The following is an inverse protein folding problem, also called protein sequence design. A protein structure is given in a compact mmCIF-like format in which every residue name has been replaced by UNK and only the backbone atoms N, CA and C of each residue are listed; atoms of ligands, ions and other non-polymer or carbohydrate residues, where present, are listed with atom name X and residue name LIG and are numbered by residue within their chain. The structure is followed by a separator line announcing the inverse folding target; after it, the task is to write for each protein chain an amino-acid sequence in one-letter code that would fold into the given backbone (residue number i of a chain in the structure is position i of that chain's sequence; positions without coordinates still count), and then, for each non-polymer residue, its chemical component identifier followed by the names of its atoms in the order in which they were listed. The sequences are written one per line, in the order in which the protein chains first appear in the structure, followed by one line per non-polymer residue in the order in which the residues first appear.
data_IF_171506528303
#
_entry.id   IF_171506528303
#
_cell.length_a   1.000
_cell.length_b   1.000
_cell.length_c   1.000
_cell.angle_alpha   90.00
_cell.angle_beta   90.00
_cell.angle_gamma   90.00
#
_symmetry.space_group_name_H-M   'P 1'
#
loop_
_entity.id
_entity.type
_entity.pdbx_description
1 polymer ?
#
# COMPACT_ATOMS: atom_id res chain seq x y z
N UNK A 1 -14.24 55.69 55.28
CA UNK A 1 -12.80 55.32 55.08
C UNK A 1 -12.05 54.20 55.18
N UNK A 2 -11.65 53.15 54.16
CA UNK A 2 -11.23 51.97 54.04
C UNK A 2 -11.84 50.64 53.54
N UNK A 3 -11.55 50.59 52.43
CA UNK A 3 -12.01 49.23 51.79
C UNK A 3 -11.07 48.21 52.00
N UNK A 4 -11.35 46.62 52.87
CA UNK A 4 -10.53 45.85 53.10
C UNK A 4 -10.18 45.03 51.65
N UNK A 5 -9.28 44.59 51.13
CA UNK A 5 -8.97 43.82 49.67
C UNK A 5 -8.75 42.52 50.81
N UNK A 6 -9.49 41.39 50.56
CA UNK A 6 -8.90 39.86 50.24
C UNK A 6 -8.67 39.09 49.17
N UNK A 7 -7.39 39.56 49.37
CA UNK A 7 -6.69 38.57 48.54
C UNK A 7 -7.00 37.13 48.67
N UNK A 8 -7.22 36.19 47.73
CA UNK A 8 -6.74 35.33 46.77
C UNK A 8 -6.47 34.42 47.56
N UNK A 9 -6.58 32.73 47.28
CA UNK A 9 -6.36 31.69 47.48
C UNK A 9 -7.41 30.67 48.17
N UNK A 10 -8.59 30.39 47.76
CA UNK A 10 -9.22 29.34 47.95
C UNK A 10 -9.43 28.25 46.53
N UNK A 11 -8.64 27.31 46.86
CA UNK A 11 -7.67 26.23 46.14
C UNK A 11 -8.81 25.52 45.79
N UNK A 12 -8.98 25.50 44.42
CA UNK A 12 -10.27 24.16 44.16
C UNK A 12 -8.87 23.26 43.44
N UNK A 13 -8.87 22.27 44.27
CA UNK A 13 -8.94 20.86 43.61
C UNK A 13 -9.49 19.91 42.52
N UNK A 14 -9.36 20.59 41.94
CA UNK A 14 -9.92 20.20 40.27
C UNK A 14 -9.02 18.80 39.31
N UNK A 15 -9.61 17.90 39.94
CA UNK A 15 -8.95 16.25 39.46
C UNK A 15 -8.71 16.08 37.98
N UNK A 16 -7.09 16.76 37.35
CA UNK A 16 -6.95 16.53 35.62
C UNK A 16 -6.71 15.19 35.96
N UNK A 17 -7.59 13.98 35.66
CA UNK A 17 -7.39 12.95 35.22
C UNK A 17 -6.66 12.94 33.38
N UNK A 18 -5.25 12.90 33.35
CA UNK A 18 -4.84 13.26 32.33
C UNK A 18 -4.92 12.03 31.48
N UNK A 19 -6.00 11.93 30.62
CA UNK A 19 -6.01 10.81 29.76
C UNK A 19 -4.69 10.89 28.73
N UNK A 20 -3.51 9.25 28.86
CA UNK A 20 -2.67 9.22 27.88
C UNK A 20 -3.37 8.50 26.85
N UNK A 21 -3.86 9.40 26.45
CA UNK A 21 -3.86 8.73 24.56
C UNK A 21 -2.42 7.96 24.30
N UNK A 22 -2.40 6.71 24.52
CA UNK A 22 -1.55 6.15 23.08
C UNK A 22 -1.61 6.10 22.15
N UNK A 23 -1.08 7.50 21.90
CA UNK A 23 -0.95 7.29 20.14
C UNK A 23 0.09 6.29 19.44
N UNK A 24 -0.26 4.74 19.03
CA UNK A 24 0.48 4.12 18.31
C UNK A 24 0.32 4.94 16.60
N UNK A 25 1.31 5.57 17.24
CA UNK A 25 2.23 5.95 15.75
C UNK A 25 2.53 4.79 14.63
N UNK A 26 1.82 4.39 14.04
CA UNK A 26 2.50 2.90 12.96
C UNK A 26 3.61 3.66 12.20
N UNK A 27 4.39 2.65 12.58
CA UNK A 27 5.94 2.70 11.85
C UNK A 27 5.38 3.01 9.90
N UNK A 28 5.80 4.05 9.33
CA UNK A 28 5.84 3.62 7.87
C UNK A 28 6.74 2.52 7.27
N UNK A 29 5.27 2.00 6.57
CA UNK A 29 6.13 0.79 5.46
C UNK A 29 6.80 1.54 4.78
N UNK A 30 8.07 0.98 5.08
CA UNK A 30 9.45 1.08 3.90
C UNK A 30 8.91 0.67 2.53
N UNK A 31 9.45 1.17 1.83
CA UNK A 31 9.83 1.44 0.92
C UNK A 31 10.34 0.09 0.29
N UNK A 32 9.47 -0.67 -0.91
CA UNK A 32 10.65 -2.10 -1.73
C UNK A 32 11.23 -1.70 -2.68
N UNK A 33 12.75 -1.84 -3.02
CA UNK A 33 13.02 -1.63 -4.58
C UNK A 33 13.11 -2.99 -4.89
N UNK A 34 13.36 -3.56 -5.81
CA UNK A 34 13.54 -4.72 -6.79
C UNK A 34 14.37 -4.12 -7.91
N UNK A 35 14.99 -4.99 -7.79
CA UNK A 35 16.23 -5.46 -9.35
C UNK A 35 15.22 -6.56 -10.29
N UNK A 36 14.52 -5.52 -11.16
CA UNK A 36 13.63 -5.94 -12.06
C UNK A 36 15.40 -7.16 -13.76
N UNK A 37 15.30 -7.63 -13.93
CA UNK A 37 15.82 -8.63 -15.20
C UNK A 37 15.56 -8.03 -16.30
N UNK A 38 14.50 -7.07 -16.52
CA UNK A 38 13.77 -6.96 -17.69
C UNK A 38 13.71 -5.03 -17.63
N UNK A 39 15.32 -4.68 -17.81
CA UNK A 39 15.30 -3.44 -17.56
C UNK A 39 15.11 -2.41 -18.92
N UNK A 40 13.28 -2.75 -19.27
CA UNK A 40 13.11 -1.70 -20.24
C UNK A 40 13.22 0.16 -19.86
N UNK A 41 13.20 0.68 -21.13
CA UNK A 41 13.27 2.01 -21.06
C UNK A 41 11.74 2.83 -20.42
N UNK A 42 11.16 2.29 -20.42
CA UNK A 42 9.62 2.68 -20.11
C UNK A 42 9.29 1.97 -18.74
N UNK A 43 8.92 2.12 -17.82
CA UNK A 43 8.18 1.85 -16.75
C UNK A 43 7.29 2.60 -16.33
N UNK A 44 6.24 1.91 -15.66
CA UNK A 44 4.59 2.74 -15.20
C UNK A 44 5.44 3.11 -14.44
N UNK A 45 4.64 4.48 -13.77
CA UNK A 45 4.89 5.78 -13.07
C UNK A 45 6.06 6.90 -13.85
N UNK A 46 7.16 6.69 -14.60
CA UNK A 46 7.30 7.00 -15.43
C UNK A 46 6.71 8.52 -16.04
N UNK A 47 7.72 9.44 -16.95
CA UNK A 47 6.86 10.60 -17.47
C UNK A 47 7.51 10.71 -19.11
N UNK A 48 6.81 10.67 -19.81
CA UNK A 48 7.46 11.26 -21.58
C UNK A 48 5.89 12.63 -21.39
N UNK A 49 7.19 13.89 -21.46
CA UNK A 49 6.66 14.87 -21.07
C UNK A 49 5.57 15.37 -20.37
N UNK A 50 4.64 15.90 -19.77
CA UNK A 50 3.58 16.07 -18.69
C UNK A 50 3.13 14.81 -19.03
N UNK A 51 3.15 13.49 -19.27
CA UNK A 51 1.86 12.53 -18.85
C UNK A 51 2.97 11.45 -17.84
N UNK A 52 2.20 10.46 -17.63
CA UNK A 52 2.52 9.48 -16.70
C UNK A 52 2.34 8.33 -17.75
N UNK A 53 3.19 7.41 -17.61
CA UNK A 53 3.05 6.00 -17.97
C UNK A 53 2.40 5.51 -16.84
N UNK A 54 0.92 4.42 -17.37
CA UNK A 54 0.21 4.20 -16.78
C UNK A 54 0.53 2.60 -16.35
N UNK A 55 0.98 2.12 -17.72
CA UNK A 55 1.14 1.15 -17.88
C UNK A 55 2.63 0.61 -18.70
N UNK A 56 3.67 -0.39 -18.10
CA UNK A 56 4.53 -1.12 -18.81
C UNK A 56 4.51 -2.21 -18.98
N UNK A 57 6.10 -2.94 -19.77
CA UNK A 57 5.97 -4.30 -20.77
C UNK A 57 5.18 -5.02 -19.55
N UNK A 58 4.83 -6.40 -19.36
CA UNK A 58 4.37 -7.82 -18.74
C UNK A 58 3.29 -7.39 -17.91
N UNK A 59 2.61 -5.64 -17.90
CA UNK A 59 1.29 -5.71 -17.23
C UNK A 59 0.55 -6.33 -18.28
N UNK A 60 -0.98 -6.63 -17.12
CA UNK A 60 -2.26 -6.77 -17.72
C UNK A 60 -2.91 -5.82 -16.85
N UNK A 61 -3.76 -5.21 -17.83
CA UNK A 61 -4.41 -3.58 -17.38
C UNK A 61 -5.96 -4.72 -17.72
N UNK A 62 -6.74 -4.49 -16.18
CA UNK A 62 -8.27 -4.57 -16.11
C UNK A 62 -9.22 -2.89 -15.79
N UNK A 63 -10.12 -3.36 -16.34
CA UNK A 63 -10.82 -2.07 -16.37
C UNK A 63 -11.46 -2.55 -14.63
N UNK A 64 -11.49 -1.59 -13.72
CA UNK A 64 -12.33 -1.30 -12.39
C UNK A 64 -13.42 -0.67 -12.74
N UNK A 65 -14.03 0.24 -12.52
CA UNK A 65 -14.59 1.17 -13.11
C UNK A 65 -15.22 1.44 -11.64
N UNK A 66 -13.82 2.27 -11.28
CA UNK A 66 -13.61 2.14 -9.48
C UNK A 66 -14.25 1.07 -8.57
N UNK A 67 -14.11 -0.38 -9.07
CA UNK A 67 -14.04 -1.44 -8.06
C UNK A 67 -12.81 -1.88 -7.53
N UNK A 68 -12.86 -2.65 -6.02
CA UNK A 68 -11.94 -3.04 -5.16
C UNK A 68 -10.91 -3.80 -5.83
N UNK A 69 -9.75 -3.83 -5.30
CA UNK A 69 -8.92 -5.09 -5.57
C UNK A 69 -8.75 -5.82 -3.94
N UNK A 70 -8.37 -6.95 -3.53
CA UNK A 70 -8.31 -7.64 -2.08
C UNK A 70 -7.01 -8.69 -2.03
N UNK A 71 -6.49 -8.87 -1.01
CA UNK A 71 -5.39 -9.10 -1.02
C UNK A 71 -6.17 -11.08 -1.18
N UNK A 72 -5.15 -11.57 -2.23
CA UNK A 72 -5.26 -13.16 -2.81
C UNK A 72 -4.85 -13.94 -1.66
N UNK A 73 -3.89 -13.70 -0.75
CA UNK A 73 -3.81 -14.66 0.49
C UNK A 73 -3.16 -13.47 1.00
N UNK A 74 -3.23 -14.03 2.74
CA UNK A 74 -2.45 -13.16 3.64
C UNK A 74 -0.85 -12.73 3.39
N UNK A 75 -0.01 -11.36 3.71
CA UNK A 75 0.65 -10.91 2.86
C UNK A 75 0.94 -9.88 3.38
N UNK A 76 1.73 -8.75 2.62
CA UNK A 76 2.54 -7.77 2.92
C UNK A 76 2.41 -6.85 1.73
N UNK A 77 2.01 -5.56 2.01
CA UNK A 77 1.67 -4.73 0.91
C UNK A 77 2.79 -3.50 1.28
N UNK A 78 3.84 -3.27 0.14
CA UNK A 78 4.81 -2.46 0.39
C UNK A 78 4.69 -1.48 -1.22
N UNK A 79 4.96 -0.24 -0.43
CA UNK A 79 4.96 1.04 -1.58
C UNK A 79 6.17 1.02 -2.62
N UNK A 80 6.46 1.14 -4.05
CA UNK A 80 7.31 1.24 -4.63
C UNK A 80 8.09 2.88 -5.25
N UNK A 81 9.09 3.25 -5.46
CA UNK A 81 9.56 4.50 -6.20
C UNK A 81 8.18 4.90 -7.40
N UNK A 82 7.59 3.89 -7.67
CA UNK A 82 6.48 4.54 -9.65
C UNK A 82 5.20 4.52 -8.82
N UNK A 83 5.12 4.68 -7.55
CA UNK A 83 3.18 4.86 -7.54
C UNK A 83 2.44 3.64 -7.82
N UNK A 84 3.17 2.37 -7.73
CA UNK A 84 2.50 0.86 -7.39
C UNK A 84 2.59 0.83 -6.06
N UNK A 85 1.71 -0.21 -5.88
CA UNK A 85 2.49 -1.34 -4.38
C UNK A 85 2.89 -2.61 -5.13
N UNK A 86 3.90 -3.46 -4.21
CA UNK A 86 4.39 -4.73 -4.21
C UNK A 86 3.66 -5.37 -2.88
N UNK A 87 2.59 -6.33 -3.70
CA UNK A 87 1.90 -7.42 -3.01
C UNK A 87 3.01 -8.94 -2.70
N UNK A 88 3.33 -9.30 -1.49
CA UNK A 88 4.23 -10.34 -1.43
C UNK A 88 3.22 -11.25 -0.41
N UNK A 89 3.75 -12.61 -0.67
CA UNK A 89 2.86 -13.74 0.65
C UNK A 89 3.58 -15.24 0.54
N UNK A 90 3.85 -15.58 2.08
CA UNK A 90 4.30 -16.76 2.38
C UNK A 90 4.08 -18.09 1.56
N UNK A 91 2.52 -17.76 1.31
CA UNK A 91 1.80 -18.66 0.31
C UNK A 91 2.62 -19.04 -1.13
N UNK A 92 3.56 -17.78 -1.54
CA UNK A 92 3.75 -17.78 -2.70
C UNK A 92 5.05 -17.26 -2.77
N UNK A 93 6.04 -17.61 -2.23
CA UNK A 93 7.16 -17.44 -1.43
C UNK A 93 8.18 -16.17 -3.38
N UNK A 94 8.19 -17.54 -4.21
CA UNK A 94 8.87 -17.35 -5.28
C UNK A 94 8.28 -15.69 -5.92
N UNK A 95 7.03 -15.57 -5.77
CA UNK A 95 6.38 -14.49 -6.81
C UNK A 95 6.15 -12.87 -5.88
N UNK A 96 5.91 -12.08 -6.73
CA UNK A 96 5.86 -10.57 -6.45
C UNK A 96 4.28 -10.24 -7.54
N UNK A 97 3.40 -9.89 -6.76
CA UNK A 97 2.71 -9.07 -7.83
C UNK A 97 2.70 -6.92 -7.65
N UNK A 98 3.01 -6.62 -8.46
CA UNK A 98 2.89 -5.25 -9.01
C UNK A 98 1.64 -5.07 -9.17
N UNK A 99 0.93 -3.83 -8.35
CA UNK A 99 -0.28 -3.16 -8.34
C UNK A 99 -0.25 -1.99 -8.46
N UNK A 100 -0.48 -1.53 -10.18
CA UNK A 100 -0.38 0.00 -10.24
C UNK A 100 -2.07 0.63 -10.43
N UNK A 101 -2.45 1.46 -10.34
CA UNK A 101 -3.71 1.97 -10.47
C UNK A 101 -4.93 2.50 -9.18
N UNK A 102 -4.26 1.91 -8.57
CA UNK A 102 -4.91 1.76 -7.02
C UNK A 102 -4.73 3.28 -6.43
N UNK A 103 -6.00 3.58 -5.81
CA UNK A 103 -5.77 5.24 -5.19
C UNK A 103 -5.98 4.64 -3.46
N UNK A 104 -4.97 4.99 -3.17
CA UNK A 104 -4.81 5.15 -1.20
C UNK A 104 -4.98 3.58 -0.91
N UNK A 105 -3.72 2.78 -1.15
CA UNK A 105 -3.35 1.33 -0.92
C UNK A 105 -3.16 1.45 0.36
N UNK A 106 -4.15 0.30 1.13
CA UNK A 106 -3.46 -0.25 2.36
C UNK A 106 -2.02 -0.43 1.92
N UNK A 107 -1.05 0.06 3.15
CA UNK A 107 0.17 -0.60 2.94
C UNK A 107 0.06 -1.36 4.26
N UNK A 108 0.94 -2.37 4.52
CA UNK A 108 0.90 -2.78 5.75
C UNK A 108 1.09 -4.53 5.43
N UNK A 109 0.88 -5.08 6.58
CA UNK A 109 0.21 -6.81 6.77
C UNK A 109 -1.53 -6.60 6.34
N UNK A 110 -1.91 -7.33 5.48
CA UNK A 110 -3.27 -7.84 4.76
C UNK A 110 -3.28 -9.24 4.99
N UNK A 111 -4.64 -9.49 5.68
CA UNK A 111 -5.44 -10.66 5.65
C UNK A 111 -5.64 -11.13 3.97
N UNK A 112 -6.05 -12.68 3.92
CA UNK A 112 -7.01 -12.70 2.74
C UNK A 112 -8.09 -12.35 2.19
N UNK A 113 -8.64 -11.65 1.44
CA UNK A 113 -10.19 -11.02 1.58
C UNK A 113 -9.69 -9.39 1.65
N UNK A 114 -8.98 -8.96 2.64
CA UNK A 114 -8.87 -7.50 2.83
C UNK A 114 -8.58 -6.54 1.49
N UNK A 115 -9.12 -5.59 1.77
CA UNK A 115 -9.26 -4.24 0.53
C UNK A 115 -7.79 -4.23 0.71
N UNK A 116 -7.17 -4.21 -0.67
CA UNK A 116 -6.01 -3.35 -1.17
C UNK A 116 -6.07 -2.38 -1.44
N UNK A 117 -7.24 -2.29 -2.24
CA UNK A 117 -7.08 -0.45 -2.76
C UNK A 117 -8.38 -0.31 -3.72
N UNK A 118 -8.63 0.39 -4.29
CA UNK A 118 -9.69 0.91 -5.46
C UNK A 118 -9.33 1.27 -6.23
N UNK A 119 -9.69 1.42 -7.76
CA UNK A 119 -9.06 1.73 -9.22
C UNK A 119 -10.30 2.02 -9.99
N UNK A 120 -9.76 2.82 -10.97
CA UNK A 120 -10.45 2.93 -12.39
C UNK A 120 -9.97 1.55 -13.28
N UNK A 121 -8.71 1.58 -12.62
CA UNK A 121 -7.75 0.31 -13.94
C UNK A 121 -6.84 -0.41 -12.56
N UNK A 122 -6.51 -1.11 -13.22
CA UNK A 122 -5.44 -2.07 -12.13
C UNK A 122 -4.52 -2.49 -13.33
N UNK A 123 -3.63 -1.78 -13.35
CA UNK A 123 -2.17 -2.71 -14.51
C UNK A 123 -1.62 -3.66 -13.08
N UNK A 124 -1.71 -4.65 -13.52
CA UNK A 124 -1.59 -6.18 -12.70
C UNK A 124 -0.01 -6.63 -13.66
N UNK A 125 1.11 -6.98 -12.87
CA UNK A 125 2.00 -7.83 -13.41
C UNK A 125 2.58 -8.80 -12.51
N UNK A 126 3.08 -10.16 -12.60
CA UNK A 126 3.29 -10.87 -11.54
C UNK A 126 4.88 -11.12 -12.19
N UNK A 127 5.34 -10.79 -11.24
CA UNK A 127 7.04 -11.11 -11.12
C UNK A 127 7.21 -12.41 -10.32
N UNK A 128 8.76 -13.24 -11.01
CA UNK A 128 9.09 -14.53 -10.24
C UNK A 128 10.57 -14.10 -10.03
N UNK A 129 11.05 -14.68 -8.79
CA UNK A 129 12.67 -14.46 -8.03
C UNK A 129 13.06 -15.64 -9.04
N UNK A 130 14.36 -15.07 -9.03
CA UNK A 130 15.42 -15.98 -9.91
C UNK A 130 16.60 -16.14 -9.02
N UNK A 131 17.49 -17.57 -9.56
CA UNK A 131 18.47 -17.95 -8.36
C UNK A 131 19.27 -16.95 -7.75
N UNK A 132 19.59 -16.11 -8.80
CA UNK A 132 20.70 -15.02 -8.31
C UNK A 132 19.89 -14.02 -8.00
N UNK A 133 18.51 -13.87 -7.11
CA UNK A 133 18.20 -12.77 -6.66
C UNK A 133 17.42 -12.04 -7.25
N UNK A 134 17.12 -11.10 -8.40
CA UNK A 134 16.35 -10.64 -8.99
C UNK A 134 15.20 -11.36 -9.79
N UNK A 135 14.23 -9.97 -10.03
CA UNK A 135 13.14 -10.29 -10.57
C UNK A 135 12.55 -10.29 -12.03
N UNK A 136 11.57 -11.13 -12.87
CA UNK A 136 11.33 -11.30 -13.55
C UNK A 136 10.08 -11.12 -13.76
N UNK A 137 9.26 -10.44 -15.15
CA UNK A 137 8.04 -10.26 -15.49
C UNK A 137 7.82 -12.21 -15.96
N UNK A 138 6.55 -12.48 -15.39
CA UNK A 138 6.18 -13.84 -15.96
C UNK A 138 4.72 -13.67 -16.04
N UNK A 139 3.89 -14.91 -17.45
CA UNK A 139 2.50 -14.12 -17.42
C UNK A 139 1.56 -14.42 -15.96
N UNK A 140 0.81 -12.95 -15.64
CA UNK A 140 -0.18 -13.49 -14.62
C UNK A 140 -1.02 -15.18 -14.40
N UNK A 141 -1.28 -15.17 -13.68
CA UNK A 141 -1.91 -16.56 -13.10
C UNK A 141 -3.89 -15.80 -13.19
N UNK A 142 -4.51 -16.49 -14.34
CA UNK A 142 -5.61 -16.18 -14.30
C UNK A 142 -6.40 -16.33 -12.72
N UNK A 143 -6.62 -17.54 -12.10
CA UNK A 143 -6.81 -18.04 -11.26
C UNK A 143 -6.56 -16.92 -9.71
N UNK A 144 -5.22 -16.07 -9.75
CA UNK A 144 -4.86 -14.99 -9.03
C UNK A 144 -5.53 -14.10 -9.36
N UNK A 145 -5.62 -13.92 -10.43
CA UNK A 145 -6.53 -11.91 -10.96
C UNK A 145 -7.45 -12.00 -10.46
N UNK A 146 -8.52 -13.33 -10.64
CA UNK A 146 -9.81 -13.85 -10.25
C UNK A 146 -9.94 -13.57 -8.60
N UNK A 147 -9.16 -13.94 -7.82
CA UNK A 147 -8.76 -13.83 -6.17
C UNK A 147 -8.68 -12.13 -5.89
N UNK A 148 -8.17 -11.35 -6.95
CA UNK A 148 -7.84 -9.61 -6.67
C UNK A 148 -8.82 -9.15 -7.00
N UNK A 149 -10.07 -9.92 -7.79
CA UNK A 149 -11.02 -9.26 -8.04
C UNK A 149 -12.11 -9.44 -7.04
N UNK A 150 -12.42 -10.58 -6.53
CA UNK A 150 -13.58 -10.98 -5.58
C UNK A 150 -13.02 -11.61 -4.51
N UNK A 151 -13.59 -10.75 -3.58
CA UNK A 151 -12.84 -11.55 -1.94
C UNK A 151 -13.54 -12.75 -1.71
N UNK A 152 -12.82 -14.35 -1.17
CA UNK A 152 -13.20 -15.28 -0.53
C UNK A 152 -14.74 -15.30 -0.35
#
# INVERSE_FOLDING_TARGET
MGSVNWGKYGVVIGAVLASAGCSTSRAPVPLRTIQIQQAWQLQSGDSVGEYRIAAGLGDVSLELNGGTVYAPFSGQVQPTDHQCVLFSSPEVPAYLFRLCGLKQPRLGEVRQGDAIGAGAYLHFATLRRQPEGTWTFVEPSRSILERLLQPP
#
